data_IF_718723743587
#
_entry.id   IF_718723743587
#
_cell.length_a   1.000
_cell.length_b   1.000
_cell.length_c   1.000
_cell.angle_alpha   90.00
_cell.angle_beta   90.00
_cell.angle_gamma   90.00
#
_symmetry.space_group_name_H-M   'P 1'
#
loop_
_entity.id
_entity.type
_entity.pdbx_description
1 polymer ?
#
# COMPACT_ATOMS: atom_id res chain seq x y z
N UNK A 1 6.64 -22.21 17.52
CA UNK A 1 7.69 -21.75 18.86
C UNK A 1 7.33 -20.11 19.43
N UNK A 2 6.98 -19.48 18.17
CA UNK A 2 5.43 -18.98 18.11
C UNK A 2 4.69 -18.53 18.93
N UNK A 3 3.65 -19.33 19.31
CA UNK A 3 2.86 -19.90 19.97
C UNK A 3 1.35 -20.26 19.56
N UNK A 4 1.57 -20.79 18.24
CA UNK A 4 1.09 -21.40 17.15
C UNK A 4 1.41 -22.70 16.94
N UNK A 5 -0.10 -23.64 17.04
CA UNK A 5 0.64 -24.96 16.30
C UNK A 5 1.11 -25.58 15.67
N UNK A 6 1.97 -26.14 15.15
CA UNK A 6 2.93 -26.62 13.89
C UNK A 6 1.46 -27.42 13.43
N UNK A 7 0.54 -28.17 13.66
CA UNK A 7 -0.05 -28.52 12.59
C UNK A 7 -1.28 -27.57 11.71
N UNK A 8 -0.85 -26.30 12.50
CA UNK A 8 -2.00 -25.07 11.71
C UNK A 8 -1.29 -24.21 11.10
N UNK A 9 0.16 -24.33 10.80
CA UNK A 9 1.08 -23.93 10.29
C UNK A 9 1.58 -24.85 9.09
N UNK A 10 0.68 -25.86 8.98
CA UNK A 10 0.72 -27.23 7.52
C UNK A 10 -0.20 -26.55 6.10
N UNK A 11 0.91 -26.24 5.36
CA UNK A 11 -0.10 -25.85 4.05
C UNK A 11 -0.21 -26.70 3.99
N UNK A 12 -1.45 -26.85 2.79
CA UNK A 12 -2.33 -27.84 1.87
C UNK A 12 -2.39 -28.96 3.07
N UNK A 13 -2.28 -29.57 3.84
CA UNK A 13 -2.18 -30.70 4.86
C UNK A 13 -0.24 -31.45 5.00
N UNK A 14 0.26 -30.65 4.18
CA UNK A 14 1.77 -30.91 4.19
C UNK A 14 2.19 -30.51 5.59
N UNK A 15 2.82 -31.46 6.42
CA UNK A 15 3.78 -31.12 7.42
C UNK A 15 5.27 -30.30 7.54
N UNK A 16 5.58 -29.29 7.39
CA UNK A 16 6.67 -28.72 7.13
C UNK A 16 8.16 -29.37 7.52
N UNK A 17 7.89 -29.93 8.80
CA UNK A 17 8.97 -30.84 9.52
C UNK A 17 9.18 -32.83 9.07
N UNK A 18 7.79 -32.93 8.60
CA UNK A 18 7.92 -34.27 7.57
C UNK A 18 9.02 -34.43 6.88
N UNK A 19 9.45 -35.80 6.25
CA UNK A 19 10.30 -36.41 5.29
C UNK A 19 9.49 -37.05 4.42
N UNK A 20 8.91 -36.70 3.19
CA UNK A 20 7.75 -37.38 2.56
C UNK A 20 8.43 -38.01 1.44
N UNK A 21 9.82 -37.69 1.34
CA UNK A 21 10.30 -38.50 -0.08
C UNK A 21 11.08 -40.06 0.77
N UNK A 22 11.35 -39.80 1.82
CA UNK A 22 12.39 -40.15 2.53
C UNK A 22 14.01 -40.37 2.29
N UNK A 23 14.19 -39.11 2.05
CA UNK A 23 15.55 -38.75 1.70
C UNK A 23 16.84 -38.23 2.85
N UNK A 24 15.70 -38.01 4.13
CA UNK A 24 16.33 -37.78 5.63
C UNK A 24 16.84 -35.76 5.40
N UNK A 25 15.78 -34.97 4.14
CA UNK A 25 15.75 -34.03 4.54
C UNK A 25 14.46 -33.92 5.05
N UNK A 26 14.14 -32.38 5.74
CA UNK A 26 12.79 -32.16 6.30
C UNK A 26 11.88 -31.31 4.79
N UNK A 27 10.48 -31.58 4.68
CA UNK A 27 10.01 -30.71 3.52
C UNK A 27 10.28 -29.52 3.41
N UNK A 28 10.55 -28.31 4.48
CA UNK A 28 10.93 -27.26 4.54
C UNK A 28 12.13 -27.16 4.16
N UNK A 29 12.73 -28.03 3.71
CA UNK A 29 14.74 -27.72 3.76
C UNK A 29 14.98 -28.37 2.57
N UNK A 30 13.66 -29.19 1.61
CA UNK A 30 14.01 -30.56 0.75
C UNK A 30 14.04 -30.05 -0.30
N UNK A 31 15.29 -29.37 -1.03
CA UNK A 31 14.93 -28.94 -2.93
C UNK A 31 14.01 -30.25 -3.90
N UNK A 32 13.94 -31.66 -3.28
CA UNK A 32 13.59 -32.47 -4.05
C UNK A 32 12.19 -32.56 -3.63
N UNK A 33 11.50 -32.44 -2.76
CA UNK A 33 10.30 -32.29 -1.85
C UNK A 33 9.39 -31.22 -3.22
N UNK A 34 8.30 -32.28 -4.63
CA UNK A 34 7.60 -32.16 -5.29
C UNK A 34 6.66 -30.50 -4.50
N UNK A 35 7.20 -29.43 -5.35
CA UNK A 35 7.08 -28.36 -5.04
C UNK A 35 7.12 -27.68 -4.44
N UNK A 36 8.78 -27.41 -3.74
CA UNK A 36 9.51 -26.67 -3.53
C UNK A 36 10.04 -25.48 -4.53
N UNK A 37 9.92 -24.59 -3.53
CA UNK A 37 10.28 -22.73 -3.95
C UNK A 37 10.96 -22.19 -3.48
N UNK A 38 12.05 -21.35 -3.94
CA UNK A 38 13.33 -20.69 -3.18
C UNK A 38 13.90 -19.52 -3.77
N UNK A 39 13.20 -19.19 -4.03
CA UNK A 39 13.05 -17.68 -4.93
C UNK A 39 14.40 -16.55 -4.11
N UNK A 40 13.77 -16.40 -2.87
CA UNK A 40 15.19 -15.59 -2.37
C UNK A 40 16.70 -16.52 -2.03
N UNK A 41 16.86 -18.01 -2.49
CA UNK A 41 18.00 -18.22 -2.17
C UNK A 41 18.54 -18.81 -0.93
N UNK A 42 17.96 -18.82 0.48
CA UNK A 42 18.53 -19.41 1.13
C UNK A 42 18.41 -21.03 1.63
N UNK A 43 17.93 -21.35 0.95
CA UNK A 43 17.15 -23.16 1.28
C UNK A 43 16.15 -23.57 2.32
N UNK A 44 15.50 -22.11 2.92
CA UNK A 44 14.12 -22.85 3.06
C UNK A 44 13.26 -22.52 1.86
N UNK A 45 12.05 -22.97 2.28
CA UNK A 45 11.04 -23.24 1.15
C UNK A 45 9.80 -21.92 1.65
N UNK A 46 10.04 -21.39 0.37
CA UNK A 46 8.95 -20.01 0.39
C UNK A 46 7.39 -20.25 0.69
N UNK A 47 6.93 -21.45 0.44
CA UNK A 47 5.63 -21.99 1.18
C UNK A 47 5.47 -22.48 1.99
N UNK A 48 6.45 -21.97 3.21
CA UNK A 48 6.83 -22.23 4.64
C UNK A 48 7.49 -21.17 5.22
N UNK A 49 7.62 -20.01 4.66
CA UNK A 49 8.41 -19.29 4.57
C UNK A 49 7.79 -17.91 3.97
N UNK A 50 6.56 -17.18 4.94
CA UNK A 50 5.78 -16.75 4.29
C UNK A 50 6.36 -14.97 3.95
N UNK A 51 7.06 -14.08 4.91
CA UNK A 51 7.72 -13.12 4.66
C UNK A 51 9.08 -13.24 3.85
N UNK A 52 10.03 -14.68 4.09
CA UNK A 52 11.19 -14.63 3.04
C UNK A 52 12.41 -14.52 3.77
N UNK A 53 11.84 -14.25 5.14
CA UNK A 53 13.64 -13.77 5.72
C UNK A 53 14.18 -15.26 6.01
N UNK A 54 13.55 -15.97 6.21
CA UNK A 54 15.19 -17.41 6.13
C UNK A 54 14.68 -17.89 7.23
N UNK A 55 13.48 -17.75 8.20
CA UNK A 55 12.79 -17.90 9.46
C UNK A 55 11.61 -18.80 8.65
N UNK A 56 11.35 -20.27 8.52
CA UNK A 56 9.96 -20.86 8.72
C UNK A 56 9.19 -20.72 9.57
N UNK A 57 7.96 -20.20 8.92
CA UNK A 57 6.41 -19.53 9.92
C UNK A 57 6.41 -20.42 11.38
N UNK A 58 6.42 -22.04 11.82
CA UNK A 58 6.01 -22.76 12.81
C UNK A 58 7.61 -22.56 13.60
N UNK A 59 8.63 -22.01 13.42
CA UNK A 59 9.27 -21.44 14.05
C UNK A 59 10.25 -19.56 14.14
N UNK A 60 9.43 -19.38 13.51
CA UNK A 60 8.96 -17.46 13.40
C UNK A 60 8.15 -16.89 14.46
N UNK A 61 8.22 -15.98 14.78
CA UNK A 61 7.46 -15.42 16.10
C UNK A 61 6.54 -14.16 15.89
N UNK A 62 6.55 -13.93 14.49
CA UNK A 62 6.01 -12.45 13.41
C UNK A 62 5.98 -12.90 11.77
N UNK A 63 5.45 -13.78 11.77
CA UNK A 63 5.36 -14.57 10.32
C UNK A 63 5.52 -13.70 8.75
N UNK A 64 4.49 -13.05 9.10
CA UNK A 64 4.22 -12.27 7.59
C UNK A 64 5.64 -10.62 7.94
N UNK A 65 6.14 -10.62 9.45
CA UNK A 65 6.88 -9.59 9.76
C UNK A 65 6.14 -8.32 9.57
N UNK A 66 4.92 -8.27 9.98
CA UNK A 66 4.47 -7.16 9.99
C UNK A 66 4.49 -5.94 11.59
N UNK A 67 5.55 -6.30 12.19
CA UNK A 67 5.63 -6.17 13.54
C UNK A 67 5.48 -6.67 14.86
N UNK A 68 4.08 -6.74 14.28
CA UNK A 68 3.28 -7.62 15.58
C UNK A 68 3.58 -8.90 16.04
N UNK A 69 3.12 -9.70 16.50
CA UNK A 69 4.09 -11.28 16.46
C UNK A 69 2.43 -12.16 16.91
N UNK A 70 2.86 -13.06 16.19
CA UNK A 70 1.89 -14.32 16.10
C UNK A 70 1.21 -14.60 17.09
N UNK A 71 1.37 -14.90 18.38
CA UNK A 71 0.77 -14.99 19.49
C UNK A 71 -0.31 -13.87 19.84
N UNK A 72 0.10 -12.87 19.61
CA UNK A 72 -1.15 -11.59 19.63
C UNK A 72 -2.26 -11.49 18.42
N UNK A 73 -1.95 -12.23 17.01
CA UNK A 73 -2.74 -12.15 16.20
C UNK A 73 -3.66 -13.07 15.95
N UNK A 74 -3.21 -14.38 16.57
CA UNK A 74 -3.79 -15.96 16.68
C UNK A 74 -4.79 -15.43 17.93
N UNK A 75 -4.72 -15.04 18.29
CA UNK A 75 -5.63 -14.19 19.30
C UNK A 75 -5.61 -15.42 20.80
N UNK A 76 -6.93 -15.44 21.40
CA UNK A 76 -6.66 -16.44 22.34
C UNK A 76 -7.01 -17.71 22.59
N UNK A 77 -6.99 -18.32 21.63
CA UNK A 77 -7.33 -19.61 20.87
C UNK A 77 -5.78 -19.78 19.65
N UNK A 78 -5.04 -20.33 19.79
CA UNK A 78 -4.16 -20.44 18.77
C UNK A 78 -4.36 -21.61 17.66
N UNK A 79 -5.02 -22.51 18.62
CA UNK A 79 -5.96 -23.86 18.07
C UNK A 79 -7.07 -23.20 16.93
N UNK A 80 -7.21 -22.08 17.09
CA UNK A 80 -7.72 -21.59 16.09
C UNK A 80 -8.18 -20.18 15.64
N UNK A 81 -6.62 -20.02 15.07
CA UNK A 81 -6.38 -18.53 14.87
C UNK A 81 -6.98 -17.76 14.24
N UNK A 82 -7.03 -16.28 14.75
CA UNK A 82 -7.94 -15.52 13.88
C UNK A 82 -7.85 -15.19 12.68
N UNK A 83 -8.91 -14.98 12.14
CA UNK A 83 -8.94 -14.38 10.60
C UNK A 83 -10.41 -13.35 10.46
N UNK A 84 -9.73 -11.93 10.68
CA UNK A 84 -10.65 -11.27 11.37
C UNK A 84 -11.82 -10.85 9.68
N UNK A 85 -11.27 -10.53 9.17
CA UNK A 85 -11.81 -10.03 7.92
C UNK A 85 -12.55 -10.81 7.18
N UNK A 86 -12.45 -12.18 7.32
CA UNK A 86 -12.64 -13.30 6.78
C UNK A 86 -12.55 -14.10 5.05
N UNK A 87 -11.09 -13.58 4.71
CA UNK A 87 -10.65 -13.90 2.98
C UNK A 87 -10.30 -14.98 3.36
N UNK A 88 -10.03 -16.21 4.58
CA UNK A 88 -9.07 -17.36 4.68
C UNK A 88 -7.59 -17.53 4.90
N UNK A 89 -6.57 -16.11 4.69
CA UNK A 89 -5.69 -16.01 5.29
C UNK A 89 -5.92 -15.02 6.51
N UNK A 90 -4.84 -16.19 7.72
CA UNK A 90 -5.30 -15.73 9.17
C UNK A 90 -4.11 -14.49 9.71
N UNK A 91 -5.07 -13.41 10.56
CA UNK A 91 -4.19 -12.31 10.71
C UNK A 91 -2.71 -12.32 11.07
N UNK A 92 -2.25 -13.64 11.64
CA UNK A 92 -0.31 -13.60 11.32
C UNK A 92 0.46 -14.19 10.42
N UNK A 93 -0.52 -14.34 9.54
CA UNK A 93 0.42 -13.96 7.94
C UNK A 93 -0.11 -13.62 6.76
N UNK A 94 -1.11 -12.55 7.19
CA UNK A 94 -2.14 -11.12 6.88
C UNK A 94 -1.40 -9.92 7.24
N UNK A 95 -1.24 -8.97 5.62
CA UNK A 95 -0.74 -7.66 6.00
C UNK A 95 -1.68 -6.91 6.00
N UNK A 96 -2.76 -6.91 5.75
CA UNK A 96 -4.19 -6.08 5.90
C UNK A 96 -5.61 -6.51 7.11
N UNK A 97 -5.36 -7.09 8.11
CA UNK A 97 -5.98 -8.19 8.91
C UNK A 97 -7.49 -7.42 8.83
N UNK A 98 -7.91 -6.37 8.93
CA UNK A 98 -9.00 -6.09 8.42
C UNK A 98 -9.73 -5.86 6.88
N UNK A 99 -8.76 -5.78 6.57
CA UNK A 99 -9.14 -5.58 4.94
C UNK A 99 -9.68 -4.49 4.80
N UNK A 100 -9.47 -3.15 5.31
CA UNK A 100 -9.55 -1.47 4.94
C UNK A 100 -8.36 -0.94 4.06
N UNK A 101 -7.62 -1.92 3.49
CA UNK A 101 -6.29 -1.75 2.60
C UNK A 101 -5.17 -0.78 3.87
N UNK A 102 -5.28 -0.40 4.41
CA UNK A 102 -3.66 0.09 5.45
C UNK A 102 -3.02 -1.17 5.88
N UNK A 103 -2.08 -1.40 6.03
CA UNK A 103 -1.29 -2.40 6.22
C UNK A 103 -1.13 -2.31 7.65
N UNK A 104 -0.92 -3.80 8.37
CA UNK A 104 -1.11 -3.62 9.43
C UNK A 104 0.66 -3.33 10.41
N UNK A 105 1.66 -2.92 9.06
CA UNK A 105 2.88 -2.41 9.81
C UNK A 105 2.63 -1.09 10.24
N UNK A 106 1.50 -0.42 9.47
CA UNK A 106 1.41 0.92 9.76
C UNK A 106 0.49 1.41 10.83
N UNK A 107 -0.19 0.57 10.98
CA UNK A 107 -1.58 0.39 12.44
C UNK A 107 -1.09 0.11 13.23
N UNK A 108 -0.53 -1.00 13.44
CA UNK A 108 -0.29 -2.10 14.71
C UNK A 108 1.02 -1.69 15.63
N UNK A 109 1.64 -1.02 14.77
CA UNK A 109 3.29 -1.00 15.60
C UNK A 109 4.16 0.37 15.45
N UNK A 110 4.12 1.60 16.46
CA UNK A 110 4.64 2.56 15.74
C UNK A 110 6.12 3.04 16.39
N UNK A 111 6.62 1.56 16.47
CA UNK A 111 8.32 1.45 16.10
C UNK A 111 8.56 0.60 15.05
N UNK A 112 7.48 -0.27 14.46
CA UNK A 112 7.89 -1.08 12.92
C UNK A 112 8.37 0.19 11.73
N UNK A 113 8.90 -0.11 10.71
CA UNK A 113 9.74 0.98 9.93
C UNK A 113 9.77 0.02 9.02
N UNK A 114 8.65 0.71 8.29
CA UNK A 114 8.64 -0.08 6.44
C UNK A 114 9.57 1.23 5.27
N UNK A 115 10.52 0.98 5.62
CA UNK A 115 10.97 2.23 4.29
C UNK A 115 11.21 1.98 3.17
N UNK A 116 10.35 0.84 3.02
CA UNK A 116 10.91 0.63 1.36
C UNK A 116 9.09 0.24 0.95
N UNK A 117 8.56 0.73 1.51
CA UNK A 117 6.84 0.12 1.09
C UNK A 117 6.83 -1.08 0.90
N UNK A 118 7.03 -2.47 0.87
CA UNK A 118 6.58 -3.70 0.75
C UNK A 118 5.51 -4.05 2.08
N UNK A 119 4.76 -3.00 2.41
CA UNK A 119 3.80 -3.97 4.18
C UNK A 119 4.74 -4.90 4.81
N UNK A 120 6.04 -4.87 5.09
CA UNK A 120 6.57 -5.44 6.72
C UNK A 120 8.27 -4.65 6.87
N UNK A 121 8.65 -5.12 7.81
CA UNK A 121 9.08 -3.86 8.66
C UNK A 121 10.80 -4.17 8.31
N UNK A 122 11.45 -3.55 7.79
CA UNK A 122 12.67 -3.40 7.50
C UNK A 122 13.82 -4.32 8.09
N UNK A 123 14.22 -5.54 7.27
CA UNK A 123 15.14 -5.88 8.74
C UNK A 123 16.51 -5.36 8.77
N UNK A 124 17.47 -6.00 9.66
CA UNK A 124 17.68 -7.35 9.32
C UNK A 124 16.89 -8.35 10.71
N UNK A 125 16.72 -9.39 10.61
CA UNK A 125 15.65 -10.67 10.88
C UNK A 125 16.42 -11.59 12.12
N UNK A 126 16.15 -11.71 13.08
CA UNK A 126 17.15 -12.97 13.87
C UNK A 126 16.86 -14.53 13.87
N UNK A 127 17.32 -15.26 14.61
CA UNK A 127 17.45 -16.10 14.85
C UNK A 127 15.66 -16.91 15.11
N UNK A 128 15.03 -15.60 15.33
CA UNK A 128 13.07 -16.10 16.01
C UNK A 128 12.32 -15.08 14.73
N UNK A 129 12.90 -14.61 13.69
CA UNK A 129 12.05 -14.31 12.95
C UNK A 129 11.66 -12.55 12.97
N UNK A 130 11.68 -12.15 13.53
CA UNK A 130 11.17 -10.54 14.39
C UNK A 130 12.75 -9.95 14.34
N UNK A 131 12.22 -8.91 13.62
CA UNK A 131 13.21 -7.78 13.24
C UNK A 131 13.70 -7.13 14.48
N UNK A 132 15.32 -7.24 14.43
CA UNK A 132 16.40 -6.55 15.24
C UNK A 132 15.75 -4.78 15.92
N UNK A 133 15.59 -4.14 15.06
CA UNK A 133 14.74 -2.91 14.89
C UNK A 133 13.99 -2.87 16.20
N UNK A 134 13.00 -3.82 16.60
CA UNK A 134 11.95 -4.07 17.43
C UNK A 134 12.20 -4.89 18.70
N UNK A 135 13.16 -5.72 18.64
CA UNK A 135 13.71 -6.41 19.42
C UNK A 135 15.13 -5.96 20.15
N UNK A 136 15.88 -5.12 19.73
CA UNK A 136 17.23 -4.86 20.25
C UNK A 136 18.46 -5.88 20.26
N UNK A 137 18.17 -7.11 19.34
CA UNK A 137 18.42 -8.17 18.21
C UNK A 137 18.61 -9.04 19.54
N UNK A 138 17.20 -9.66 20.42
CA UNK A 138 16.77 -10.61 21.18
C UNK A 138 16.44 -11.96 20.49
N UNK A 139 17.26 -12.67 20.24
CA UNK A 139 16.71 -13.82 19.21
C UNK A 139 15.90 -14.99 20.01
N UNK A 140 15.05 -14.54 21.00
CA UNK A 140 14.66 -15.51 21.73
C UNK A 140 12.95 -15.49 21.27
N UNK A 141 12.50 -16.27 21.38
CA UNK A 141 11.03 -17.08 21.10
C UNK A 141 10.18 -16.14 22.72
N UNK A 142 10.81 -15.03 23.57
CA UNK A 142 10.77 -14.33 24.55
C UNK A 142 11.00 -13.03 24.53
N UNK A 143 11.49 -12.58 23.12
CA UNK A 143 11.11 -11.26 22.93
C UNK A 143 9.82 -10.49 22.77
N UNK A 144 10.37 -9.42 23.85
CA UNK A 144 8.68 -8.20 23.57
C UNK A 144 9.07 -7.14 22.92
N UNK A 145 7.58 -6.88 22.30
CA UNK A 145 7.42 -5.45 21.36
C UNK A 145 6.87 -5.23 22.24
N UNK A 146 6.43 -3.43 21.46
CA UNK A 146 5.04 -2.56 21.79
C UNK A 146 4.31 -3.41 21.50
N UNK A 147 2.81 -3.02 22.75
CA UNK A 147 1.43 -3.51 22.32
C UNK A 147 0.93 -3.16 21.35
N UNK A 148 0.01 -3.74 20.49
CA UNK A 148 -0.55 -2.76 18.93
C UNK A 148 -1.18 -2.17 19.80
N UNK A 149 -1.39 -0.77 18.76
CA UNK A 149 -2.11 0.66 19.08
C UNK A 149 -3.66 0.12 19.45
N UNK A 150 -4.16 0.97 19.89
CA UNK A 150 -5.75 1.34 20.17
C UNK A 150 -5.87 2.49 20.13
N UNK A 151 -6.11 3.18 19.32
CA UNK A 151 -6.19 4.68 19.23
C UNK A 151 -7.62 5.08 19.95
N UNK A 152 -8.44 4.61 19.54
CA UNK A 152 -10.11 5.57 20.30
C UNK A 152 -10.16 4.80 21.92
N UNK A 153 -9.53 3.79 22.30
CA UNK A 153 -9.53 2.87 23.14
C UNK A 153 -11.02 2.05 23.35
N UNK A 154 -11.07 1.36 22.49
CA UNK A 154 -12.41 0.38 22.63
C UNK A 154 -12.05 -0.75 22.84
N UNK A 155 -10.98 -1.10 22.59
CA UNK A 155 -10.41 -2.04 22.81
C UNK A 155 -10.29 -3.22 21.87
N UNK A 156 -10.51 -2.83 20.73
CA UNK A 156 -9.93 -3.13 19.54
C UNK A 156 -9.03 -2.40 19.07
N UNK A 157 -7.77 -3.08 18.39
CA UNK A 157 -6.25 -2.67 18.14
C UNK A 157 -6.43 -2.16 16.67
N UNK A 158 -5.73 -1.10 16.07
CA UNK A 158 -5.76 -0.16 15.19
C UNK A 158 -5.90 -0.99 13.83
N UNK A 159 -4.79 -2.09 13.84
CA UNK A 159 -4.56 -3.20 12.78
C UNK A 159 -5.74 -4.10 12.53
N UNK A 160 -6.83 -4.17 13.31
CA UNK A 160 -8.47 -5.22 13.36
C UNK A 160 -9.87 -3.76 13.60
N UNK A 161 -9.64 -2.91 13.74
CA UNK A 161 -10.22 -1.77 13.39
C UNK A 161 -10.22 -0.61 12.70
N UNK A 162 -11.48 -0.84 11.54
CA UNK A 162 -12.03 -0.13 10.24
C UNK A 162 -12.24 1.37 10.56
N UNK A 163 -12.41 1.48 12.10
CA UNK A 163 -13.07 3.44 12.08
C UNK A 163 -11.26 3.52 13.67
N UNK A 164 -10.73 3.58 13.57
CA UNK A 164 -9.44 3.65 14.51
C UNK A 164 -9.62 4.70 15.70
N UNK A 165 -9.82 5.55 15.09
CA UNK A 165 -9.86 7.01 15.94
C UNK A 165 -11.68 7.16 16.57
N UNK A 166 -12.42 6.16 15.72
CA UNK A 166 -14.00 6.40 16.40
C UNK A 166 -14.61 7.51 15.95
N UNK A 167 -14.24 8.35 14.87
CA UNK A 167 -15.06 9.69 14.17
C UNK A 167 -16.31 9.37 13.16
N UNK A 168 -16.57 8.05 13.12
CA UNK A 168 -17.57 7.62 12.45
C UNK A 168 -17.32 7.51 10.70
N UNK A 169 -16.15 7.77 10.97
CA UNK A 169 -15.42 7.67 9.11
C UNK A 169 -14.46 6.29 8.66
N UNK A 170 -15.10 5.29 8.00
CA UNK A 170 -13.73 4.62 8.43
C UNK A 170 -12.71 4.81 7.66
N UNK A 171 -11.51 3.93 8.04
CA UNK A 171 -9.89 4.12 8.15
C UNK A 171 -9.76 4.55 6.34
N UNK A 172 -10.16 3.19 5.41
CA UNK A 172 -10.10 2.85 4.57
C UNK A 172 -10.42 4.54 3.52
N UNK A 173 -11.40 5.55 3.85
CA UNK A 173 -12.15 6.41 3.20
C UNK A 173 -11.49 7.75 4.21
N UNK A 174 -11.15 7.46 5.20
CA UNK A 174 -10.39 8.40 6.26
C UNK A 174 -8.82 9.73 5.76
N UNK A 175 -9.10 10.45 6.03
CA UNK A 175 -7.93 11.40 5.57
C UNK A 175 -7.06 12.03 6.75
N UNK A 176 -7.83 11.00 8.05
CA UNK A 176 -6.69 11.48 9.47
C UNK A 176 -7.50 10.12 10.27
N UNK A 177 -7.20 9.04 9.88
CA UNK A 177 -7.58 7.57 10.54
C UNK A 177 -7.08 7.26 12.02
N UNK A 178 -5.98 8.05 12.37
CA UNK A 178 -5.84 7.90 13.54
C UNK A 178 -6.07 9.28 14.45
N UNK A 179 -6.81 10.41 14.00
CA UNK A 179 -7.23 11.21 14.72
C UNK A 179 -6.12 12.30 15.17
N UNK A 180 -4.49 11.87 14.24
CA UNK A 180 -3.73 12.68 14.99
C UNK A 180 -3.39 13.85 13.83
N UNK A 181 -3.56 14.04 13.06
CA UNK A 181 -3.62 15.43 12.03
C UNK A 181 -2.59 15.27 10.86
N UNK A 182 -2.08 13.55 11.00
CA UNK A 182 -1.37 13.32 9.75
C UNK A 182 -2.28 13.02 8.44
N UNK A 183 -1.53 13.33 7.50
CA UNK A 183 -1.77 13.00 6.08
C UNK A 183 -1.62 11.55 5.50
N UNK A 184 -3.04 11.75 4.67
CA UNK A 184 -3.78 9.88 4.95
C UNK A 184 -3.14 9.13 3.87
N UNK A 185 -3.06 7.89 4.46
CA UNK A 185 -3.11 6.91 3.67
C UNK A 185 -4.15 6.27 2.99
N UNK A 186 -5.08 7.53 2.17
CA UNK A 186 -6.24 7.38 2.04
C UNK A 186 -6.44 6.58 0.75
N UNK A 187 -7.04 5.62 1.08
CA UNK A 187 -6.96 4.76 -0.41
C UNK A 187 -8.24 4.77 -1.02
N UNK A 188 -8.52 4.14 -1.97
CA UNK A 188 -9.61 4.62 -3.11
C UNK A 188 -10.79 4.38 -2.69
N UNK A 189 -11.80 5.71 -2.83
CA UNK A 189 -13.19 5.35 -2.51
C UNK A 189 -13.80 4.69 -3.48
N UNK A 190 -13.41 4.22 -4.69
CA UNK A 190 -14.18 2.87 -4.97
C UNK A 190 -13.72 1.39 -4.90
N UNK A 191 -12.62 0.91 -4.15
CA UNK A 191 -12.41 -0.24 -3.17
C UNK A 191 -13.66 -0.29 -2.48
N UNK A 192 -14.18 0.55 -1.40
CA UNK A 192 -15.23 0.36 -0.60
C UNK A 192 -16.86 1.14 -0.95
N UNK A 193 -17.42 0.29 -1.88
CA UNK A 193 -18.39 1.18 -2.67
C UNK A 193 -19.30 1.81 -1.89
N UNK A 194 -19.54 0.30 -0.99
CA UNK A 194 -20.60 0.19 0.21
C UNK A 194 -20.79 1.00 1.41
N UNK A 195 -19.49 1.25 1.99
CA UNK A 195 -19.19 2.43 2.69
C UNK A 195 -19.07 1.61 4.50
N UNK A 196 -19.10 0.29 4.17
CA UNK A 196 -18.52 -0.43 5.48
C UNK A 196 -17.40 -0.36 6.00
N UNK A 197 -16.43 0.09 5.66
CA UNK A 197 -14.95 0.07 6.00
C UNK A 197 -13.93 -1.09 5.48
N UNK A 198 -14.46 -1.84 4.66
CA UNK A 198 -13.75 -3.14 4.38
C UNK A 198 -13.60 -2.60 2.70
N UNK A 199 -12.28 -3.12 2.22
CA UNK A 199 -12.58 -3.39 0.83
C UNK A 199 -13.54 -4.62 0.08
N UNK A 200 -14.08 -4.09 -1.00
CA UNK A 200 -15.15 -4.80 -1.78
C UNK A 200 -14.55 -5.71 -2.63
N UNK A 201 -13.71 -5.99 -2.97
CA UNK A 201 -12.94 -6.63 -3.96
C UNK A 201 -12.58 -8.43 -2.91
N UNK A 202 -12.19 -9.26 -3.21
CA UNK A 202 -12.21 -10.70 -2.68
C UNK A 202 -11.08 -11.36 -3.11
N UNK A 203 -10.49 -10.81 -4.51
CA UNK A 203 -9.66 -11.44 -4.92
C UNK A 203 -8.31 -11.06 -4.38
N UNK A 204 -7.61 -11.81 -3.96
CA UNK A 204 -6.06 -11.47 -3.66
C UNK A 204 -5.18 -13.02 -4.51
N UNK A 205 -4.48 -12.52 -5.22
CA UNK A 205 -3.82 -13.78 -6.21
C UNK A 205 -2.37 -13.98 -5.81
N UNK A 206 -1.97 -13.35 -4.87
CA UNK A 206 -0.44 -13.70 -3.70
C UNK A 206 -0.96 -14.52 -2.43
N UNK A 207 -1.56 -14.58 -2.18
CA UNK A 207 -2.04 -14.90 -0.71
C UNK A 207 -1.29 -14.15 0.26
N UNK A 208 -0.97 -13.17 0.23
CA UNK A 208 -0.20 -11.83 1.29
C UNK A 208 -1.40 -11.45 2.35
N UNK A 209 -3.24 -11.23 2.20
CA UNK A 209 -3.94 -10.94 2.99
C UNK A 209 -4.21 -9.34 1.94
N UNK A 210 -3.87 -8.96 1.36
CA UNK A 210 -3.99 -7.77 0.75
C UNK A 210 -4.83 -8.16 -0.94
N UNK A 211 -6.08 -6.85 -1.14
CA UNK A 211 -7.04 -7.50 -1.94
C UNK A 211 -6.41 -6.66 -3.15
N UNK A 212 -6.17 -7.62 -4.26
CA UNK A 212 -5.86 -7.34 -5.94
C UNK A 212 -6.24 -5.61 -5.85
N UNK A 213 -6.94 -5.35 -5.40
CA UNK A 213 -7.92 -3.73 -5.95
C UNK A 213 -6.97 -2.78 -4.95
N UNK A 214 -6.71 -3.06 -3.97
CA UNK A 214 -5.51 -2.22 -3.01
C UNK A 214 -4.18 -2.36 -2.88
N UNK A 215 -3.91 -4.14 -3.92
CA UNK A 215 -2.64 -3.77 -3.64
C UNK A 215 -1.30 -3.23 -4.28
N UNK A 216 -0.64 -3.19 -3.69
CA UNK A 216 0.69 -1.83 -4.41
C UNK A 216 1.29 -3.08 -5.67
N UNK A 217 1.39 -4.81 -5.22
CA UNK A 217 2.44 -5.38 -5.70
C UNK A 217 1.16 -7.23 -6.33
N UNK A 218 0.44 -7.10 -7.02
CA UNK A 218 -0.79 -8.33 -7.27
C UNK A 218 -0.57 -9.19 -7.81
N UNK A 219 1.04 -10.05 -7.77
CA UNK A 219 1.48 -10.76 -8.42
C UNK A 219 2.50 -11.43 -7.35
N UNK A 220 3.07 -10.28 -6.53
CA UNK A 220 4.15 -10.31 -5.71
C UNK A 220 3.68 -10.24 -4.22
N UNK A 221 3.71 -10.80 -2.97
CA UNK A 221 3.71 -10.41 -1.73
C UNK A 221 4.16 -8.93 -1.35
N UNK A 222 3.38 -7.88 -0.43
CA UNK A 222 3.96 -6.87 0.13
C UNK A 222 2.52 -5.71 -0.16
N UNK A 223 3.35 -4.35 -0.32
CA UNK A 223 2.37 -3.52 0.41
C UNK A 223 1.42 -3.46 -0.44
N UNK A 224 0.10 -2.54 0.59
CA UNK A 224 -1.03 -2.01 -0.47
C UNK A 224 -0.77 -0.56 -0.91
N UNK A 225 -1.31 -0.35 -1.95
CA UNK A 225 -1.61 1.28 -2.70
C UNK A 225 -1.64 2.17 -1.82
N UNK A 226 -0.62 2.61 -1.19
CA UNK A 226 -0.78 3.92 -0.54
C UNK A 226 -1.26 5.05 -1.50
N UNK A 227 -2.48 5.01 -2.21
CA UNK A 227 -2.93 6.59 -2.68
C UNK A 227 -2.70 7.50 -2.12
N UNK A 228 -1.63 8.09 -1.75
CA UNK A 228 -1.42 9.60 -2.14
C UNK A 228 -1.98 10.31 -3.20
N UNK A 229 -3.35 10.71 -2.70
CA UNK A 229 -4.35 11.93 -2.64
C UNK A 229 -3.73 12.60 -1.82
N UNK A 230 -2.30 13.85 -2.53
CA UNK A 230 -2.34 15.06 -2.15
C UNK A 230 -3.65 15.76 -2.08
N UNK A 231 -4.85 15.48 -1.40
CA UNK A 231 -5.81 16.42 -1.22
C UNK A 231 -5.17 17.65 -1.03
N UNK A 232 -5.42 18.71 -2.00
CA UNK A 232 -4.48 19.60 -2.10
C UNK A 232 -4.97 20.53 -0.81
N UNK A 233 -6.58 20.53 -0.69
CA UNK A 233 -7.00 20.92 0.81
C UNK A 233 -6.97 20.40 2.52
N UNK A 234 -4.92 20.30 2.18
CA UNK A 234 -4.51 19.98 3.59
C UNK A 234 -5.37 21.29 4.94
N UNK A 235 -6.44 21.04 5.08
CA UNK A 235 -6.61 21.74 6.54
C UNK A 235 -6.19 23.55 6.50
N UNK A 236 -6.24 23.89 7.49
CA UNK A 236 -6.21 25.40 7.58
C UNK A 236 -4.55 25.77 7.56
N UNK A 237 -3.66 25.03 7.69
CA UNK A 237 -2.27 25.27 8.06
C UNK A 237 -0.99 24.78 6.98
N UNK A 238 -1.54 23.75 6.18
CA UNK A 238 -0.55 23.70 5.24
C UNK A 238 -1.06 23.56 3.35
N UNK A 239 -1.75 24.79 2.95
CA UNK A 239 -2.06 24.19 1.83
C UNK A 239 -0.92 24.37 0.99
N UNK A 240 -0.45 23.19 0.17
CA UNK A 240 0.22 23.62 -1.12
C UNK A 240 -0.07 24.74 -1.89
N UNK A 241 1.40 25.33 -2.15
CA UNK A 241 0.53 26.15 -3.38
C UNK A 241 0.68 25.55 -4.48
N UNK A 242 -0.94 26.28 -5.78
CA UNK A 242 -0.79 25.83 -6.86
C UNK A 242 0.35 25.98 -7.86
N UNK A 243 0.78 25.06 -8.69
CA UNK A 243 2.23 25.78 -9.17
C UNK A 243 1.76 25.62 -10.63
N UNK A 244 0.49 25.10 -11.09
CA UNK A 244 0.26 25.34 -12.67
C UNK A 244 -1.12 26.36 -12.51
N UNK A 245 -1.08 27.56 -13.63
CA UNK A 245 -2.31 27.99 -13.89
C UNK A 245 -2.37 28.16 -15.32
N UNK A 246 -3.66 28.37 -15.57
CA UNK A 246 -4.16 28.62 -17.36
C UNK A 246 -5.12 29.86 -16.80
N UNK A 247 -4.80 30.81 -17.59
CA UNK A 247 -5.83 32.27 -17.48
C UNK A 247 -6.20 32.68 -18.80
N UNK A 248 -7.17 32.80 -19.29
CA UNK A 248 -7.48 33.79 -20.37
C UNK A 248 -7.52 35.20 -19.85
N UNK A 249 -6.84 35.61 -18.75
CA UNK A 249 -7.31 36.95 -18.36
C UNK A 249 -5.64 37.82 -18.72
N UNK A 250 -5.03 36.85 -18.86
CA UNK A 250 -3.11 37.27 -19.51
C UNK A 250 -2.57 37.51 -17.96
N UNK A 251 -2.61 36.44 -17.44
CA UNK A 251 -1.89 36.63 -15.99
C UNK A 251 -0.44 35.27 -16.60
N UNK A 252 0.67 36.25 -16.55
CA UNK A 252 2.28 35.93 -16.72
C UNK A 252 2.88 35.66 -15.68
N UNK A 253 2.48 36.09 -15.05
CA UNK A 253 3.75 36.10 -13.60
C UNK A 253 3.28 34.94 -12.83
N UNK A 254 3.55 34.09 -11.94
CA UNK A 254 3.37 33.10 -10.11
C UNK A 254 2.07 33.92 -9.71
N UNK A 255 2.45 35.33 -9.23
CA UNK A 255 1.90 35.69 -8.33
C UNK A 255 0.37 35.69 -8.15
N UNK A 256 -0.23 35.78 -9.29
CA UNK A 256 -1.61 35.52 -9.28
C UNK A 256 -2.42 33.93 -8.32
N UNK A 257 -1.53 32.91 -8.49
CA UNK A 257 -1.35 31.56 -8.12
C UNK A 257 -1.44 31.58 -6.43
N UNK A 258 -0.13 32.23 -5.98
CA UNK A 258 0.02 32.65 -4.87
C UNK A 258 -0.73 33.58 -4.18
N UNK A 259 -0.91 34.96 -4.86
CA UNK A 259 -1.68 36.36 -4.01
C UNK A 259 -3.19 35.82 -3.95
N UNK A 260 -3.77 34.91 -5.05
CA UNK A 260 -5.50 35.27 -4.40
C UNK A 260 -5.80 33.98 -3.71
N UNK A 261 -5.46 33.21 -2.64
CA UNK A 261 -5.65 32.12 -1.99
C UNK A 261 -6.52 30.86 -3.22
N UNK A 262 -5.35 30.78 -4.41
CA UNK A 262 -5.73 29.33 -5.00
C UNK A 262 -4.46 28.38 -4.55
N UNK A 263 -4.95 28.46 -3.27
CA UNK A 263 -4.21 27.30 -2.96
C UNK A 263 -4.83 26.33 -2.80
N UNK A 264 -4.21 24.94 -3.11
CA UNK A 264 -4.61 23.43 -2.97
C UNK A 264 -5.76 23.16 -3.98
N UNK A 265 -5.30 23.17 -5.60
CA UNK A 265 -5.07 22.95 -6.77
C UNK A 265 -4.10 22.63 -7.38
N UNK A 266 -4.34 21.37 -8.30
CA UNK A 266 -3.45 20.58 -8.97
C UNK A 266 -3.55 21.51 -10.40
N UNK A 267 -4.40 22.20 -10.38
CA UNK A 267 -4.20 23.17 -11.44
C UNK A 267 -5.53 24.45 -11.41
N UNK A 268 -5.48 25.17 -11.46
CA UNK A 268 -6.57 26.24 -11.54
C UNK A 268 -6.94 26.94 -13.14
N UNK A 269 -8.04 26.92 -13.68
CA UNK A 269 -8.36 27.26 -14.80
C UNK A 269 -9.32 28.39 -14.77
N UNK A 270 -8.86 29.32 -15.35
CA UNK A 270 -9.89 30.69 -15.26
C UNK A 270 -10.08 31.78 -16.16
N UNK A 271 -11.12 32.11 -16.33
CA UNK A 271 -11.71 32.77 -17.41
C UNK A 271 -12.93 33.54 -17.10
N UNK A 272 -13.40 35.20 -17.53
CA UNK A 272 -14.36 35.78 -17.02
C UNK A 272 -15.01 35.67 -18.61
N UNK A 273 -15.31 34.94 -19.53
CA UNK A 273 -16.15 34.69 -20.60
C UNK A 273 -16.28 33.84 -21.10
N UNK A 274 -15.41 32.61 -21.04
CA UNK A 274 -15.73 31.43 -21.89
C UNK A 274 -15.42 30.30 -21.09
N UNK A 275 -16.24 29.11 -21.19
CA UNK A 275 -16.77 27.66 -20.91
C UNK A 275 -14.90 27.15 -21.16
N UNK A 276 -14.65 26.37 -19.80
CA UNK A 276 -13.11 25.87 -20.73
C UNK A 276 -13.88 24.70 -21.16
N UNK A 277 -13.70 23.79 -22.13
CA UNK A 277 -13.95 22.52 -22.60
C UNK A 277 -12.23 21.48 -22.63
N UNK A 278 -12.37 20.63 -22.06
CA UNK A 278 -11.70 19.90 -22.08
C UNK A 278 -11.54 18.74 -23.07
N UNK A 279 -11.06 18.52 -24.59
CA UNK A 279 -10.94 17.73 -25.60
C UNK A 279 -11.30 16.14 -24.77
N UNK A 280 -11.93 15.64 -24.84
CA UNK A 280 -11.75 13.87 -24.99
C UNK A 280 -11.41 13.33 -26.32
N UNK A 281 -10.74 12.13 -25.82
CA UNK A 281 -10.53 11.20 -27.13
C UNK A 281 -10.60 9.49 -26.90
N UNK A 282 -10.98 8.94 -28.10
CA UNK A 282 -10.95 7.71 -27.46
C UNK A 282 -9.76 6.60 -26.84
N UNK A 283 -9.28 7.16 -27.90
CA UNK A 283 -7.83 6.38 -27.66
C UNK A 283 -6.61 7.43 -27.75
N UNK A 284 -5.07 6.54 -27.12
CA UNK A 284 -4.33 7.71 -27.04
C UNK A 284 -3.74 8.03 -28.62
N UNK A 285 -3.94 6.89 -29.26
CA UNK A 285 -3.07 7.44 -30.58
C UNK A 285 -4.09 8.41 -31.49
N UNK A 286 -5.50 8.75 -31.37
CA UNK A 286 -6.44 9.50 -31.71
C UNK A 286 -5.84 11.15 -31.53
N UNK A 287 -5.04 10.66 -30.29
CA UNK A 287 -4.59 12.49 -29.55
C UNK A 287 -3.30 12.91 -30.82
N UNK A 288 -2.24 11.69 -30.72
CA UNK A 288 -1.05 12.38 -31.59
C UNK A 288 -1.68 12.60 -32.99
N UNK A 289 -2.45 11.60 -33.75
CA UNK A 289 -3.15 11.68 -35.37
C UNK A 289 -3.61 12.96 -35.38
N UNK A 290 -4.89 13.47 -34.56
CA UNK A 290 -5.51 14.39 -34.46
C UNK A 290 -4.95 16.27 -34.41
N UNK A 291 -4.13 15.94 -33.04
CA UNK A 291 -3.28 17.50 -32.68
C UNK A 291 -2.14 17.30 -33.23
N UNK A 292 -1.57 16.51 -33.35
CA UNK A 292 -0.20 16.59 -34.80
C UNK A 292 0.82 15.61 -34.00
N UNK A 293 1.15 14.60 -34.55
CA UNK A 293 2.98 13.72 -33.87
C UNK A 293 3.58 13.78 -35.20
N UNK A 294 3.59 14.97 -35.83
CA UNK A 294 4.92 15.13 -37.26
C UNK A 294 5.09 16.97 -37.72
N UNK A 295 4.45 17.57 -36.81
CA UNK A 295 5.07 18.68 -38.27
C UNK A 295 4.79 20.21 -36.27
N UNK A 296 5.22 20.02 -35.11
CA UNK A 296 4.85 21.32 -34.20
C UNK A 296 3.82 22.45 -34.88
N UNK A 297 2.91 21.62 -35.58
CA UNK A 297 1.63 22.72 -36.27
C UNK A 297 0.35 22.62 -35.30
N UNK A 298 0.29 23.07 -34.30
CA UNK A 298 -0.87 23.51 -33.58
C UNK A 298 -0.88 23.16 -31.95
N UNK A 299 0.23 22.25 -31.46
CA UNK A 299 0.61 22.13 -30.19
C UNK A 299 1.50 23.15 -29.42
N UNK A 300 0.99 23.42 -28.32
CA UNK A 300 1.63 23.99 -27.40
C UNK A 300 1.86 23.49 -26.02
N UNK A 301 3.08 23.98 -25.22
CA UNK A 301 3.41 23.14 -24.12
C UNK A 301 2.19 23.78 -23.26
N UNK A 302 1.43 22.99 -21.93
CA UNK A 302 0.86 23.18 -20.88
C UNK A 302 -0.65 22.78 -21.87
N UNK A 303 -1.43 22.05 -23.45
CA UNK A 303 -2.11 22.19 -23.59
C UNK A 303 -2.82 20.70 -22.91
N UNK A 304 -3.59 20.54 -22.91
CA UNK A 304 -4.95 19.51 -21.66
C UNK A 304 -5.97 18.86 -22.58
N UNK A 305 -5.54 17.53 -22.45
CA UNK A 305 -6.75 16.87 -23.08
C UNK A 305 -7.11 15.38 -22.55
N UNK A 306 -8.25 14.94 -22.44
CA UNK A 306 -9.20 13.84 -21.48
C UNK A 306 -8.59 12.50 -22.74
N UNK A 307 -7.86 11.66 -22.07
CA UNK A 307 -7.83 9.74 -23.01
C UNK A 307 -8.55 8.94 -22.02
N UNK A 308 -9.77 8.41 -22.79
CA UNK A 308 -10.88 7.86 -22.83
C UNK A 308 -9.85 6.24 -22.24
N UNK A 309 -8.67 5.91 -23.17
CA UNK A 309 -7.82 4.60 -23.34
C UNK A 309 -6.83 4.34 -22.57
N UNK A 310 -5.97 5.72 -22.02
CA UNK A 310 -5.57 5.63 -20.51
C UNK A 310 -6.21 6.44 -19.42
N UNK A 311 -7.33 6.32 -19.21
CA UNK A 311 -8.34 6.73 -18.45
C UNK A 311 -7.38 7.66 -17.82
N UNK A 312 -7.09 8.37 -18.53
CA UNK A 312 -6.54 10.09 -17.77
C UNK A 312 -6.81 11.12 -18.16
N UNK A 313 -6.29 12.49 -17.32
CA UNK A 313 -6.01 13.71 -17.83
C UNK A 313 -4.33 13.99 -18.48
N UNK A 314 -4.19 13.90 -19.54
CA UNK A 314 -3.12 14.18 -20.32
C UNK A 314 -2.99 15.86 -20.47
N UNK A 315 -1.54 16.16 -20.06
CA UNK A 315 -0.76 17.44 -20.71
C UNK A 315 0.66 17.14 -21.77
N UNK A 316 0.42 18.13 -22.58
CA UNK A 316 1.52 18.39 -23.41
C UNK A 316 2.47 19.19 -22.82
N UNK A 317 3.81 18.05 -22.24
CA UNK A 317 5.25 19.00 -22.03
C UNK A 317 6.02 18.41 -22.09
N UNK A 318 7.55 18.86 -21.65
CA UNK A 318 8.84 18.05 -21.57
C UNK A 318 8.96 17.51 -20.44
N UNK A 319 8.83 16.19 -20.10
CA UNK A 319 8.89 15.74 -18.89
C UNK A 319 10.29 14.98 -19.05
N UNK A 320 11.21 14.72 -19.71
CA UNK A 320 12.69 14.22 -19.38
C UNK A 320 13.80 15.46 -19.31
N UNK A 321 12.94 16.81 -19.60
CA UNK A 321 14.00 18.14 -19.67
C UNK A 321 14.58 17.96 -20.50
N UNK A 322 14.82 16.72 -22.27
CA UNK A 322 15.37 16.78 -23.13
C UNK A 322 15.40 18.01 -24.33
N UNK A 323 14.00 18.58 -24.17
CA UNK A 323 12.92 19.57 -24.94
C UNK A 323 12.42 18.60 -26.35
N UNK A 324 12.20 17.46 -25.64
CA UNK A 324 11.50 16.57 -26.60
C UNK A 324 9.69 16.90 -25.64
N UNK A 325 9.22 17.33 -26.47
CA UNK A 325 7.26 17.36 -25.92
C UNK A 325 6.74 15.95 -25.94
N UNK A 326 5.55 15.35 -25.30
CA UNK A 326 4.92 14.20 -25.15
C UNK A 326 3.54 14.49 -24.53
N UNK A 327 2.37 13.87 -24.65
CA UNK A 327 1.29 13.82 -24.36
C UNK A 327 1.81 12.67 -22.85
N UNK A 328 1.82 13.11 -21.54
CA UNK A 328 1.94 12.65 -20.73
C UNK A 328 0.81 12.89 -19.53
N UNK A 329 0.53 11.88 -19.16
CA UNK A 329 -1.13 11.92 -17.77
C UNK A 329 -0.28 12.49 -16.73
N UNK A 330 -1.37 13.95 -16.25
CA UNK A 330 -0.91 14.17 -15.59
C UNK A 330 -1.51 13.53 -13.92
N UNK A 331 -0.42 12.60 -13.36
CA UNK A 331 -0.68 11.65 -12.46
C UNK A 331 -0.57 12.49 -11.15
N UNK A 332 -0.67 12.41 -9.94
CA UNK A 332 -0.33 12.68 -9.01
C UNK A 332 1.59 12.19 -8.95
N UNK A 333 2.10 13.43 -7.63
CA UNK A 333 3.09 13.01 -7.35
C UNK A 333 3.30 11.78 -6.64
N UNK A 334 3.89 10.76 -6.70
CA UNK A 334 4.12 9.62 -6.21
C UNK A 334 4.91 10.15 -5.16
N UNK A 335 3.86 9.67 -3.56
CA UNK A 335 4.58 9.91 -2.27
C UNK A 335 5.95 8.81 -2.57
N UNK A 336 6.81 9.87 -2.86
CA UNK A 336 8.18 9.49 -1.91
C UNK A 336 8.45 9.65 -0.39
N UNK A 337 7.66 8.52 0.15
CA UNK A 337 8.26 8.21 1.73
C UNK A 337 9.49 9.47 2.47
N UNK A 338 10.12 9.60 1.65
CA UNK A 338 10.68 10.67 1.51
C UNK A 338 10.01 12.51 1.52
N UNK A 339 9.59 12.55 2.77
CA UNK A 339 9.50 13.88 2.90
C UNK A 339 10.12 14.85 3.00
N UNK A 340 9.85 16.14 1.86
CA UNK A 340 10.72 17.18 2.37
C UNK A 340 10.76 18.00 3.45
#
# INVERSE_FOLDING_TARGET
>A
GDGIPNYKEMIDGVDPLADDDGDGVPNYQDPTYPGFVDENGDGINDNFDTDGDGQPDFLDIDSDNDGILDSVEAGVDPENPVDTDGDSVPDYLDLDSDNDGINDVDEGNPDAVDADGDGMVDGPYGDNGLADSLENGDDTFGATVTPPVDTDNDGTPDYLDTDSDGDGTPDSIDTDPYGNGDVPQSQDPSADADGDGIVDDMTDTDGDGIMDSVDGRPNEFGDAIVICEISPNMGTTNIKSTQVGISTLNRNNEEWLTANNQLGAYIVLESSEKGFVIPRYQATADIETTIGADTNAGVEEGMIVWDNEANCLKMFYDNTGDGTMTWNCISNDTCTNTQP
#
